data_IF_305235433628
#
_entry.id   IF_305235433628
#
_cell.length_a   1.000
_cell.length_b   1.000
_cell.length_c   1.000
_cell.angle_alpha   90.00
_cell.angle_beta   90.00
_cell.angle_gamma   90.00
#
_symmetry.space_group_name_H-M   'P 1'
#
loop_
_entity.id
_entity.type
_entity.pdbx_description
1 polymer ?
#
# COMPACT_ATOMS: atom_id res chain seq x y z
N UNK A 1 -9.18 -5.51 -26.98
CA UNK A 1 -7.70 -6.22 -25.93
C UNK A 1 -7.67 -7.64 -25.71
N UNK A 2 -7.04 -7.83 -25.59
CA UNK A 2 -7.32 -9.85 -24.74
C UNK A 2 -7.27 -9.41 -23.74
N UNK A 3 -8.38 -10.17 -22.86
CA UNK A 3 -8.38 -9.76 -21.36
C UNK A 3 -6.72 -10.42 -20.49
N UNK A 4 -7.07 -9.54 -19.68
CA UNK A 4 -5.60 -9.54 -18.94
C UNK A 4 -6.05 -10.48 -17.25
N UNK A 5 -6.86 -10.63 -16.57
CA UNK A 5 -7.24 -11.24 -15.77
C UNK A 5 -8.64 -12.35 -16.14
N UNK A 6 -8.45 -13.41 -15.53
CA UNK A 6 -8.79 -15.07 -15.51
C UNK A 6 -9.46 -15.10 -13.85
N UNK A 7 -10.49 -15.67 -14.16
CA UNK A 7 -11.38 -16.23 -13.06
C UNK A 7 -11.33 -17.83 -13.10
N UNK A 8 -10.84 -18.51 -12.53
CA UNK A 8 -10.32 -19.88 -12.63
C UNK A 8 -11.21 -20.36 -11.73
N UNK A 9 -12.52 -20.92 -11.79
CA UNK A 9 -13.59 -21.53 -10.80
C UNK A 9 -14.92 -22.15 -10.86
N UNK A 10 -15.35 -23.08 -9.80
CA UNK A 10 -16.68 -23.70 -10.29
C UNK A 10 -17.11 -23.18 -8.87
N UNK A 11 -17.13 -22.55 -8.36
CA UNK A 11 -17.87 -22.24 -7.42
C UNK A 11 -18.77 -21.18 -7.99
N UNK A 12 -20.42 -21.36 -8.16
CA UNK A 12 -21.08 -20.67 -8.54
C UNK A 12 -21.56 -19.23 -7.90
N UNK A 13 -21.33 -19.15 -6.76
CA UNK A 13 -21.26 -18.07 -5.43
C UNK A 13 -19.97 -17.51 -5.79
N UNK A 14 -18.53 -18.03 -5.76
CA UNK A 14 -17.28 -17.28 -6.11
C UNK A 14 -17.78 -16.35 -7.19
N UNK A 15 -17.96 -17.21 -8.22
CA UNK A 15 -18.09 -16.52 -9.77
C UNK A 15 -19.17 -15.43 -9.92
N UNK A 16 -20.10 -15.33 -8.96
CA UNK A 16 -21.36 -14.64 -9.53
C UNK A 16 -20.44 -13.01 -9.03
N UNK A 17 -19.65 -13.30 -7.61
CA UNK A 17 -19.31 -11.98 -7.01
C UNK A 17 -18.46 -11.28 -7.40
N UNK A 18 -17.84 -12.32 -8.26
CA UNK A 18 -16.33 -11.83 -8.78
C UNK A 18 -16.79 -10.85 -9.98
N UNK A 19 -17.86 -11.53 -11.19
CA UNK A 19 -17.67 -11.37 -12.03
C UNK A 19 -18.80 -10.10 -12.47
N UNK A 20 -19.87 -10.02 -10.94
CA UNK A 20 -20.44 -8.88 -10.40
C UNK A 20 -19.83 -7.28 -10.44
N UNK A 21 -18.52 -7.90 -9.77
CA UNK A 21 -17.99 -6.36 -9.58
C UNK A 21 -16.68 -6.13 -10.58
N UNK A 22 -16.42 -6.99 -11.28
CA UNK A 22 -15.49 -6.84 -12.55
C UNK A 22 -16.34 -5.95 -13.24
N UNK A 23 -17.73 -7.00 -13.66
CA UNK A 23 -18.64 -5.92 -14.89
C UNK A 23 -18.63 -4.57 -14.44
N UNK A 24 -19.11 -4.20 -13.42
CA UNK A 24 -19.31 -2.93 -12.60
C UNK A 24 -18.00 -2.01 -12.65
N UNK A 25 -16.84 -2.62 -12.81
CA UNK A 25 -15.98 -1.55 -13.03
C UNK A 25 -15.43 -1.89 -14.34
N UNK A 26 -15.98 -2.47 -15.32
CA UNK A 26 -16.29 -2.27 -16.87
C UNK A 26 -14.62 -2.79 -17.23
N UNK A 27 -14.07 -3.71 -16.64
CA UNK A 27 -13.08 -4.61 -16.72
C UNK A 27 -12.80 -5.88 -17.35
N UNK A 28 -12.32 -6.12 -18.75
CA UNK A 28 -12.24 -7.44 -19.50
C UNK A 28 -11.63 -8.25 -18.50
N UNK A 29 -12.65 -9.61 -18.49
CA UNK A 29 -11.65 -10.95 -18.11
C UNK A 29 -11.93 -12.34 -18.65
N UNK A 30 -11.49 -13.58 -18.51
CA UNK A 30 -12.01 -14.68 -18.93
C UNK A 30 -12.53 -15.19 -17.90
N UNK A 31 -13.01 -16.11 -18.04
CA UNK A 31 -13.72 -17.47 -17.51
C UNK A 31 -12.94 -18.15 -17.73
N UNK A 32 -12.87 -19.06 -17.11
CA UNK A 32 -12.22 -20.49 -17.10
C UNK A 32 -12.65 -21.20 -15.87
N UNK A 33 -12.85 -22.73 -16.09
CA UNK A 33 -12.73 -23.87 -15.07
C UNK A 33 -11.23 -23.62 -14.17
N UNK A 34 -10.81 -24.64 -12.90
CA UNK A 34 -9.56 -24.97 -12.78
C UNK A 34 -8.61 -26.12 -13.39
N UNK A 35 -9.57 -26.62 -14.43
CA UNK A 35 -9.08 -27.60 -15.20
C UNK A 35 -8.20 -27.17 -16.60
N UNK A 36 -8.98 -25.85 -17.15
CA UNK A 36 -8.53 -25.24 -17.91
C UNK A 36 -7.07 -24.43 -18.26
N UNK A 37 -6.72 -24.68 -19.27
CA UNK A 37 -5.56 -24.32 -19.91
C UNK A 37 -5.04 -22.97 -19.60
N UNK A 38 -4.37 -22.00 -18.59
CA UNK A 38 -4.50 -20.71 -18.63
C UNK A 38 -3.51 -19.93 -19.95
N UNK A 39 -4.40 -18.98 -20.32
CA UNK A 39 -3.66 -18.45 -21.92
C UNK A 39 -2.30 -17.75 -21.45
N UNK A 40 -1.23 -17.47 -21.89
CA UNK A 40 0.21 -16.76 -22.26
C UNK A 40 -0.43 -15.36 -21.83
N UNK A 41 -1.32 -14.61 -22.24
CA UNK A 41 -1.41 -13.88 -22.32
C UNK A 41 -2.16 -12.70 -21.09
N UNK A 42 -2.72 -14.07 -19.99
CA UNK A 42 -3.21 -13.71 -18.49
C UNK A 42 -1.92 -13.44 -18.19
N UNK A 43 -2.21 -12.16 -17.17
CA UNK A 43 -1.13 -11.64 -15.99
C UNK A 43 -1.41 -11.59 -14.63
N UNK A 44 -3.20 -12.47 -14.22
CA UNK A 44 -3.38 -13.01 -12.84
C UNK A 44 -4.46 -13.70 -13.19
N UNK A 45 -4.27 -14.40 -12.12
CA UNK A 45 -5.67 -15.39 -11.85
C UNK A 45 -6.33 -15.49 -10.44
N UNK A 46 -7.22 -15.07 -10.18
CA UNK A 46 -8.73 -15.44 -8.98
C UNK A 46 -9.27 -16.61 -9.02
N UNK A 47 -9.05 -17.28 -8.28
CA UNK A 47 -9.67 -18.41 -7.75
C UNK A 47 -10.30 -18.63 -6.32
N UNK A 48 -10.64 -19.52 -5.88
CA UNK A 48 -11.02 -19.89 -4.76
C UNK A 48 -9.59 -21.02 -3.99
N UNK A 49 -9.81 -20.71 -2.38
CA UNK A 49 -9.07 -21.66 -1.39
C UNK A 49 -9.33 -23.07 -1.59
N UNK A 50 -9.91 -23.37 -2.11
CA UNK A 50 -10.45 -25.02 -2.70
C UNK A 50 -9.71 -25.35 -3.95
N UNK A 51 -9.63 -24.29 -4.82
CA UNK A 51 -8.99 -24.97 -6.18
C UNK A 51 -7.65 -24.51 -6.54
N UNK A 52 -7.03 -23.83 -5.28
CA UNK A 52 -5.54 -23.04 -6.13
C UNK A 52 -4.71 -24.41 -6.23
N UNK A 53 -5.02 -25.30 -5.66
CA UNK A 53 -4.30 -26.27 -6.39
C UNK A 53 -3.87 -27.16 -7.72
N UNK A 54 -4.94 -26.72 -8.39
CA UNK A 54 -5.44 -26.91 -9.22
C UNK A 54 -5.32 -25.70 -10.45
N UNK A 55 -5.00 -24.94 -10.32
CA UNK A 55 -4.01 -23.08 -10.74
C UNK A 55 -2.59 -23.12 -10.75
N UNK A 56 -2.60 -23.69 -12.20
CA UNK A 56 -0.58 -23.50 -12.15
C UNK A 56 -0.44 -22.11 -13.33
N UNK A 57 -0.01 -21.07 -12.40
CA UNK A 57 0.07 -19.67 -12.56
C UNK A 57 1.29 -18.53 -11.98
N UNK A 58 2.25 -18.04 -12.29
CA UNK A 58 2.62 -17.26 -11.56
C UNK A 58 2.12 -16.04 -10.68
N UNK A 59 1.10 -15.68 -10.87
CA UNK A 59 0.16 -14.83 -9.88
C UNK A 59 -1.35 -15.62 -10.18
N UNK A 60 -1.36 -15.54 -8.34
CA UNK A 60 -2.54 -16.41 -8.21
C UNK A 60 -3.24 -15.77 -7.26
N UNK A 61 -4.56 -15.16 -7.25
CA UNK A 61 -5.19 -14.35 -5.90
C UNK A 61 -6.10 -15.73 -5.51
N UNK A 62 -6.60 -15.62 -4.34
CA UNK A 62 -7.15 -16.36 -3.51
C UNK A 62 -8.64 -15.41 -3.02
N UNK A 63 -10.13 -15.60 -3.58
CA UNK A 63 -10.80 -15.36 -2.95
C UNK A 63 -11.75 -15.76 -2.29
N UNK A 64 -12.13 -15.88 -0.99
CA UNK A 64 -13.09 -16.20 -0.27
C UNK A 64 -14.34 -15.76 -0.09
N UNK A 65 -15.51 -16.52 -0.32
CA UNK A 65 -16.96 -15.89 -0.17
C UNK A 65 -17.12 -15.24 0.89
N UNK A 66 -16.59 -15.41 2.07
CA UNK A 66 -17.22 -14.62 2.79
C UNK A 66 -16.29 -12.95 2.81
N UNK A 67 -15.38 -12.56 1.65
CA UNK A 67 -14.22 -11.21 1.72
C UNK A 67 -15.46 -10.68 0.74
N UNK A 68 -14.97 -9.14 0.48
CA UNK A 68 -15.42 -8.21 -0.08
C UNK A 68 -14.60 -8.43 -1.33
N UNK A 69 -15.35 -8.70 -2.64
CA UNK A 69 -14.78 -9.24 -3.70
C UNK A 69 -14.01 -7.71 -4.51
N UNK A 70 -14.45 -6.63 -4.07
CA UNK A 70 -14.05 -5.23 -4.71
C UNK A 70 -12.65 -5.37 -4.29
N UNK A 71 -11.82 -5.87 -3.08
CA UNK A 71 -10.18 -5.97 -2.37
C UNK A 71 -9.69 -6.77 -3.20
N UNK A 72 -9.98 -7.93 -3.71
CA UNK A 72 -8.85 -9.10 -4.75
C UNK A 72 -9.16 -8.64 -6.07
N UNK A 73 -10.37 -7.49 -6.73
CA UNK A 73 -10.66 -7.08 -7.52
C UNK A 73 -9.32 -5.86 -7.87
N UNK A 74 -9.07 -5.14 -7.13
CA UNK A 74 -8.17 -3.67 -7.22
C UNK A 74 -6.62 -4.39 -6.60
N UNK A 75 -6.76 -5.86 -6.29
CA UNK A 75 -5.24 -6.77 -6.61
C UNK A 75 -5.17 -6.74 -7.76
N UNK A 76 -6.15 -7.36 -8.51
CA UNK A 76 -5.65 -7.76 -9.67
C UNK A 76 -5.63 -6.82 -10.45
N UNK A 77 -6.02 -5.85 -11.07
CA UNK A 77 -6.14 -4.62 -11.71
C UNK A 77 -4.07 -3.90 -11.43
N UNK A 78 -4.15 -4.09 -10.00
CA UNK A 78 -2.29 -3.40 -9.84
C UNK A 78 -1.28 -4.65 -10.18
N UNK A 79 -1.69 -5.95 -10.79
CA UNK A 79 -1.17 -7.01 -11.04
C UNK A 79 -0.89 -6.84 -12.44
N UNK A 80 -1.78 -6.41 -13.15
CA UNK A 80 -2.76 -6.37 -14.70
C UNK A 80 -1.56 -5.22 -15.07
N UNK A 81 -1.58 -3.81 -14.45
CA UNK A 81 -1.12 -2.53 -14.54
C UNK A 81 0.57 -2.72 -14.90
N UNK A 82 1.17 -3.82 -14.51
CA UNK A 82 2.40 -4.02 -13.93
C UNK A 82 3.11 -3.70 -12.61
N UNK A 83 1.84 -2.27 -12.14
CA UNK A 83 2.10 -2.21 -10.69
C UNK A 83 2.51 -3.14 -9.69
N UNK A 84 3.65 -3.80 -10.02
CA UNK A 84 4.18 -4.83 -8.73
C UNK A 84 5.10 -4.34 -7.65
N UNK A 85 4.53 -2.66 -7.62
CA UNK A 85 5.37 -1.72 -6.72
C UNK A 85 4.41 -0.59 -7.17
N UNK A 86 4.42 0.20 -5.59
CA UNK A 86 3.67 1.69 -5.98
C UNK A 86 4.53 2.66 -7.03
N UNK A 87 4.07 3.65 -7.46
CA UNK A 87 4.81 4.31 -8.16
C UNK A 87 5.71 5.23 -7.00
N UNK A 88 4.76 5.46 -6.16
CA UNK A 88 4.96 6.30 -4.59
C UNK A 88 4.77 6.38 -3.40
N UNK A 89 5.71 5.61 -2.66
CA UNK A 89 4.97 5.18 -1.39
C UNK A 89 5.60 6.82 -0.54
N UNK A 90 4.66 6.93 0.36
CA UNK A 90 4.44 7.79 1.07
C UNK A 90 4.68 7.31 3.03
N UNK A 91 5.46 7.39 3.77
CA UNK A 91 5.19 7.62 4.86
C UNK A 91 5.64 8.91 5.74
N UNK A 92 4.42 8.89 6.50
CA UNK A 92 4.25 10.41 7.28
C UNK A 92 4.01 9.73 8.31
N UNK A 93 4.98 10.61 9.05
CA UNK A 93 5.20 10.09 10.40
C UNK A 93 4.87 11.28 11.59
N UNK A 94 4.53 11.54 12.06
CA UNK A 94 4.08 12.51 13.78
C UNK A 94 4.35 12.73 14.92
N UNK A 95 5.72 12.83 15.43
CA UNK A 95 6.67 12.63 16.34
C UNK A 95 6.01 13.55 17.56
N UNK A 96 5.81 13.04 18.64
CA UNK A 96 5.10 13.14 19.86
C UNK A 96 5.73 12.06 21.21
N UNK A 97 4.96 12.32 22.03
CA UNK A 97 4.60 11.47 23.41
C UNK A 97 4.71 9.91 22.61
N UNK A 98 3.90 9.22 21.66
CA UNK A 98 3.66 8.27 20.47
C UNK A 98 3.76 9.14 18.97
N UNK A 99 4.06 8.18 18.40
CA UNK A 99 4.50 8.61 16.91
C UNK A 99 3.22 7.78 15.91
N UNK A 100 2.65 8.52 15.13
CA UNK A 100 1.99 8.50 14.27
C UNK A 100 2.00 8.08 13.12
N UNK A 101 2.17 7.28 12.47
CA UNK A 101 2.40 6.62 11.46
C UNK A 101 1.35 6.30 10.31
N UNK A 102 1.31 7.15 9.12
CA UNK A 102 0.58 6.60 7.86
C UNK A 102 1.15 6.54 6.57
N UNK A 103 1.13 5.27 6.49
CA UNK A 103 1.64 4.66 4.68
C UNK A 103 0.14 5.13 3.59
N UNK A 104 0.79 5.80 2.71
CA UNK A 104 0.34 6.26 1.57
C UNK A 104 0.65 5.68 0.20
N UNK A 105 0.29 4.67 -0.42
CA UNK A 105 0.40 4.15 -1.90
C UNK A 105 -0.20 4.41 -2.63
N UNK A 106 0.98 5.70 -3.68
CA UNK A 106 -0.19 6.56 -5.24
C UNK A 106 -1.38 7.37 -4.20
N UNK A 107 -0.78 7.17 -3.38
CA UNK A 107 -1.84 8.64 -2.44
C UNK A 107 -3.08 8.07 -1.59
N UNK A 108 -3.11 6.96 -1.62
CA UNK A 108 -4.05 6.23 -1.38
C UNK A 108 -3.64 5.95 0.80
N UNK A 109 -4.44 5.77 1.51
CA UNK A 109 -3.65 5.11 2.69
C UNK A 109 -3.89 3.95 2.83
N UNK A 110 -3.01 2.91 3.08
CA UNK A 110 -2.84 1.56 2.95
C UNK A 110 -3.15 1.37 4.27
N UNK A 111 -2.14 1.97 5.37
CA UNK A 111 -2.45 1.36 6.76
C UNK A 111 -1.85 2.68 7.82
N UNK A 112 -2.69 2.72 8.84
CA UNK A 112 -2.14 3.83 10.22
C UNK A 112 -1.59 2.93 11.58
N UNK A 113 -1.03 3.41 12.31
CA UNK A 113 -0.91 2.65 13.01
C UNK A 113 -0.05 3.89 14.29
N UNK A 114 0.18 3.86 15.74
CA UNK A 114 0.83 4.78 16.72
C UNK A 114 2.13 3.22 16.99
N UNK A 115 3.28 4.18 17.07
CA UNK A 115 4.40 3.70 18.08
C UNK A 115 4.49 4.36 19.28
N UNK A 116 5.49 3.41 20.10
CA UNK A 116 5.22 3.66 21.43
C UNK A 116 6.59 4.66 21.30
N UNK A 117 8.15 4.90 20.53
CA UNK A 117 8.92 4.90 21.15
C UNK A 117 9.71 4.72 19.45
N UNK A 118 10.94 6.24 19.27
CA UNK A 118 11.90 6.13 18.25
C UNK A 118 11.74 5.27 17.41
N UNK A 119 12.55 4.19 18.28
CA UNK A 119 13.12 2.51 18.00
C UNK A 119 12.37 2.00 17.12
N UNK A 120 10.88 2.01 17.84
CA UNK A 120 9.62 0.97 17.29
C UNK A 120 9.52 1.68 15.92
N UNK A 121 9.18 3.04 16.17
CA UNK A 121 9.44 4.01 14.47
C UNK A 121 10.23 3.33 13.23
N UNK A 122 11.12 3.59 13.99
CA UNK A 122 12.03 2.96 12.52
C UNK A 122 12.10 1.54 12.42
N UNK A 123 12.30 0.70 13.03
CA UNK A 123 11.60 -0.66 12.43
C UNK A 123 10.58 -0.78 11.92
N UNK A 124 9.47 -0.52 12.55
CA UNK A 124 8.02 -0.12 11.49
C UNK A 124 8.16 0.30 9.87
N UNK A 125 9.19 1.80 9.61
CA UNK A 125 9.36 1.71 8.45
C UNK A 125 10.00 1.33 7.54
N UNK A 126 11.23 0.46 7.96
CA UNK A 126 12.25 -0.61 7.67
C UNK A 126 11.35 -1.51 7.30
N UNK A 127 10.13 -2.22 7.82
CA UNK A 127 9.75 -3.14 7.32
C UNK A 127 8.13 -3.24 6.85
N UNK A 128 7.77 -1.85 6.54
CA UNK A 128 6.98 -1.04 5.53
C UNK A 128 7.56 -0.89 4.36
N UNK A 129 9.03 -0.61 4.40
CA UNK A 129 9.65 -0.37 2.98
C UNK A 129 10.28 -1.70 2.46
N UNK A 130 10.08 -2.68 3.17
CA UNK A 130 10.56 -3.99 2.65
C UNK A 130 9.51 -4.93 1.96
N UNK A 131 8.07 -4.80 3.03
CA UNK A 131 6.95 -5.10 2.71
C UNK A 131 6.32 -4.16 1.71
N UNK A 132 6.36 -3.25 1.01
CA UNK A 132 5.50 -2.28 -0.10
C UNK A 132 6.66 -1.72 -0.84
N UNK A 133 7.62 -2.74 -1.88
CA UNK A 133 8.40 -2.26 -2.64
C UNK A 133 7.47 -1.09 -3.81
N UNK A 134 8.63 -0.19 -3.97
CA UNK A 134 7.94 1.22 -4.76
C UNK A 134 8.99 1.46 -5.39
N UNK A 135 8.77 2.41 -6.69
CA UNK A 135 9.90 2.98 -7.55
C UNK A 135 10.53 4.82 -6.61
N UNK A 136 9.41 4.82 -5.89
CA UNK A 136 9.91 5.98 -5.02
C UNK A 136 9.31 5.76 -3.91
N UNK A 137 10.30 6.08 -2.89
CA UNK A 137 10.06 6.29 -0.75
C UNK A 137 10.60 7.19 -0.80
N UNK A 138 9.47 7.99 0.23
CA UNK A 138 9.48 9.11 0.88
C UNK A 138 9.40 8.72 2.22
N UNK A 139 9.96 9.56 3.33
CA UNK A 139 9.58 9.22 4.81
C UNK A 139 9.48 10.94 4.78
N UNK A 140 8.26 11.29 5.54
CA UNK A 140 7.93 12.60 5.77
C UNK A 140 7.48 12.50 7.28
N UNK A 141 8.56 13.54 8.01
CA UNK A 141 8.22 13.90 9.15
C UNK A 141 7.75 14.88 9.76
N UNK A 142 6.99 15.09 10.88
CA UNK A 142 6.50 16.25 11.28
C UNK A 142 7.36 17.28 12.22
N UNK A 143 7.07 18.75 12.16
CA UNK A 143 8.16 19.23 13.01
C UNK A 143 7.37 19.71 14.51
N UNK A 144 7.08 18.34 14.78
CA UNK A 144 6.71 18.79 16.60
C UNK A 144 7.67 18.61 16.92
N UNK A 145 7.98 18.38 18.32
CA UNK A 145 8.88 18.62 19.55
C UNK A 145 10.43 18.33 19.04
N UNK A 146 11.16 19.24 18.85
CA UNK A 146 12.37 18.85 18.61
C UNK A 146 13.60 17.86 19.43
N UNK A 147 13.20 17.63 20.70
CA UNK A 147 14.11 16.17 21.04
C UNK A 147 13.23 14.93 20.46
N UNK A 148 12.26 14.78 19.83
CA UNK A 148 11.55 13.55 19.51
C UNK A 148 11.81 13.60 17.98
N UNK A 149 11.78 14.93 16.96
CA UNK A 149 12.05 15.07 15.88
C UNK A 149 13.47 15.01 15.67
N UNK A 150 14.63 15.62 15.63
CA UNK A 150 15.55 15.20 15.86
C UNK A 150 16.26 14.04 15.87
N UNK A 151 16.32 13.25 17.05
CA UNK A 151 16.17 12.23 17.31
C UNK A 151 15.83 10.94 16.37
N UNK A 152 14.45 10.94 16.02
CA UNK A 152 14.06 10.34 14.63
C UNK A 152 14.60 10.65 13.59
N UNK A 153 14.51 11.85 13.40
CA UNK A 153 15.37 11.99 11.74
C UNK A 153 16.86 11.50 11.65
N UNK A 154 17.84 11.73 12.89
CA UNK A 154 18.78 10.89 13.34
C UNK A 154 19.02 9.36 13.10
N UNK A 155 17.90 8.88 13.25
CA UNK A 155 17.89 7.66 13.48
C UNK A 155 17.47 6.76 12.03
N UNK A 156 16.83 7.63 11.17
CA UNK A 156 16.06 7.19 10.03
C UNK A 156 17.40 7.53 9.02
N UNK A 157 18.35 8.75 8.82
CA UNK A 157 19.00 8.35 8.33
C UNK A 157 20.36 7.57 8.12
N UNK A 158 20.73 7.24 9.30
CA UNK A 158 21.19 5.78 9.44
C UNK A 158 21.01 4.68 9.23
N UNK A 159 19.58 4.20 9.29
CA UNK A 159 18.75 3.14 9.26
C UNK A 159 18.45 2.47 8.20
N UNK A 160 18.08 3.85 7.04
CA UNK A 160 17.76 3.49 5.25
C UNK A 160 18.49 3.71 4.89
N UNK A 161 18.13 3.14 3.38
CA UNK A 161 19.21 3.52 2.09
C UNK A 161 18.53 4.49 1.49
N UNK A 162 20.39 5.34 1.34
CA UNK A 162 20.27 6.62 0.39
C UNK A 162 19.78 7.15 -1.06
N UNK A 163 18.77 6.06 -0.75
CA UNK A 163 17.47 5.87 -2.17
C UNK A 163 16.67 6.63 -1.36
N UNK A 164 15.94 6.61 0.05
CA UNK A 164 14.67 6.95 0.11
C UNK A 164 15.04 8.35 0.37
N UNK A 165 13.77 8.93 0.51
CA UNK A 165 13.99 10.69 0.36
C UNK A 165 13.23 10.59 1.83
N UNK A 166 13.98 11.64 2.58
CA UNK A 166 13.54 11.87 3.97
C UNK A 166 13.38 13.48 3.78
N UNK A 167 11.97 14.02 4.26
CA UNK A 167 11.94 15.13 4.40
C UNK A 167 11.04 15.50 6.03
N UNK A 168 11.62 17.04 5.92
CA UNK A 168 11.09 17.94 7.31
C UNK A 168 9.90 18.25 6.58
N UNK A 169 8.09 18.36 7.15
CA UNK A 169 7.25 18.60 6.96
C UNK A 169 6.88 19.92 8.02
N UNK A 170 6.85 20.86 7.89
CA UNK A 170 6.63 21.93 8.08
C UNK A 170 4.81 21.92 8.98
N UNK A 171 4.68 21.76 10.17
CA UNK A 171 2.59 21.56 10.96
C UNK A 171 2.08 22.79 10.67
N UNK A 172 3.02 24.23 10.49
CA UNK A 172 2.28 25.50 10.32
C UNK A 172 2.37 25.71 8.89
N UNK A 173 0.59 25.97 9.11
CA UNK A 173 0.17 26.15 7.13
C UNK A 173 -1.16 25.03 6.92
N UNK A 174 -2.09 25.46 6.62
CA UNK A 174 -3.37 25.40 6.08
C UNK A 174 -3.54 24.49 4.79
N UNK A 175 -2.76 24.07 4.53
CA UNK A 175 -2.97 23.26 3.77
C UNK A 175 -3.37 21.90 3.24
N UNK A 176 -4.80 22.31 2.42
CA UNK A 176 -6.14 21.75 2.03
C UNK A 176 -5.71 20.17 1.37
N UNK A 177 -5.12 18.72 1.64
CA UNK A 177 -5.19 18.23 0.80
C UNK A 177 -6.30 17.06 0.90
N UNK A 178 -7.10 17.01 -0.06
CA UNK A 178 -8.41 16.39 -0.21
C UNK A 178 -7.94 14.34 0.08
N UNK A 179 -7.83 14.09 0.76
CA UNK A 179 -7.52 12.32 0.72
C UNK A 179 -8.74 11.73 0.61
N UNK A 180 -9.20 10.51 -0.42
CA UNK A 180 -10.59 10.43 -0.34
C UNK A 180 -10.24 9.05 0.91
N UNK A 181 -11.57 9.49 1.67
CA UNK A 181 -11.77 8.77 2.96
C UNK A 181 -12.70 7.43 2.97
N UNK A 182 -11.97 6.32 2.81
CA UNK A 182 -12.76 5.23 3.06
C UNK A 182 -12.44 4.79 5.13
N UNK A 183 -13.80 4.85 5.21
CA UNK A 183 -13.78 4.70 6.74
C UNK A 183 -13.34 3.21 7.54
N UNK A 184 -12.30 3.50 7.93
CA UNK A 184 -12.00 2.54 9.06
C UNK A 184 -11.58 3.13 10.21
N UNK A 185 -11.96 2.75 11.54
CA UNK A 185 -11.84 2.95 12.96
C UNK A 185 -10.78 2.84 13.55
N UNK A 186 -10.13 3.71 14.03
CA UNK A 186 -8.70 4.04 14.46
C UNK A 186 -8.26 5.27 13.88
N UNK A 187 -8.76 5.85 12.44
CA UNK A 187 -8.10 7.03 12.01
C UNK A 187 -7.61 7.97 12.84
N UNK A 188 -8.87 8.42 13.78
CA UNK A 188 -8.43 10.04 14.26
C UNK A 188 -7.21 9.88 15.11
N UNK A 189 -6.55 8.81 15.48
CA UNK A 189 -5.02 9.25 16.45
C UNK A 189 -4.18 9.33 15.57
N UNK A 190 -4.16 9.45 14.34
CA UNK A 190 -2.92 8.91 12.92
C UNK A 190 -3.37 10.44 11.97
N UNK A 191 -4.62 11.17 11.84
CA UNK A 191 -4.73 11.89 11.43
C UNK A 191 -3.67 13.00 10.65
N UNK A 192 -2.94 13.54 12.12
CA UNK A 192 -1.56 14.09 11.71
C UNK A 192 -0.68 13.57 11.02
N UNK A 193 0.01 12.34 10.78
CA UNK A 193 0.53 11.87 10.24
C UNK A 193 0.14 11.06 8.24
N UNK A 194 -1.02 11.28 8.83
CA UNK A 194 -2.18 11.40 7.34
C UNK A 194 -1.55 12.69 6.94
N UNK A 195 -1.77 13.90 7.06
CA UNK A 195 -2.05 15.24 6.78
C UNK A 195 -0.33 15.35 6.34
N UNK A 196 0.74 14.89 7.18
CA UNK A 196 2.52 15.02 7.28
C UNK A 196 2.28 14.59 5.65
N UNK A 197 2.05 12.74 5.31
CA UNK A 197 2.33 12.25 4.05
C UNK A 197 1.92 12.90 2.91
N UNK A 198 0.31 13.88 3.11
CA UNK A 198 -0.15 14.63 2.13
C UNK A 198 1.18 16.08 1.55
N UNK A 199 1.64 16.51 2.41
CA UNK A 199 2.20 17.74 2.27
C UNK A 199 3.32 17.92 1.80
N UNK A 200 3.95 18.85 1.10
CA UNK A 200 5.43 18.91 0.64
C UNK A 200 6.43 19.37 1.82
N UNK A 201 7.47 19.13 1.92
CA UNK A 201 8.46 19.33 3.17
C UNK A 201 9.91 19.18 2.40
N UNK A 202 10.68 19.92 3.15
CA UNK A 202 11.53 20.10 2.88
C UNK A 202 13.01 18.54 2.76
N UNK A 203 13.17 18.69 1.61
CA UNK A 203 14.13 17.23 1.73
C UNK A 203 16.01 17.48 2.65
N UNK A 204 15.95 16.66 3.37
CA UNK A 204 16.87 16.06 4.46
C UNK A 204 18.07 16.24 3.88
N UNK A 205 19.26 17.34 3.65
CA UNK A 205 20.46 16.66 3.22
C UNK A 205 21.15 15.24 4.36
N UNK A 206 20.81 13.99 3.74
CA UNK A 206 21.94 12.91 4.10
C UNK A 206 23.40 12.98 4.60
N UNK A 207 23.50 12.29 5.43
CA UNK A 207 25.00 12.60 5.92
C UNK A 207 25.90 10.84 4.61
N UNK A 208 26.86 10.86 4.29
CA UNK A 208 27.19 9.78 3.48
C UNK A 208 27.50 8.76 4.57
N UNK A 209 27.06 7.58 4.53
CA UNK A 209 27.88 6.41 5.28
C UNK A 209 28.97 5.97 4.66
N UNK A 210 30.05 6.88 5.79
CA UNK A 210 31.69 6.03 5.52
C UNK A 210 32.14 5.01 6.07
#
# INVERSE_FOLDING_TARGET
MKAKIALATVSGKAYYLLVSELKKRKIDFLSLTPYEKIPVDVKVVITTPKERELISHGNVLIFREDADPAEIVEEAERIVEGKKSYEKLVIGIDPGKNFGVAVLGDGKVIEALNCSNVYETVNIVKNIIEREPAERVYVKVGDGPPEYTESLLELLDKALSEEIIIERVPEAGTSRYSIEEKHRRGIRDVMSAIKIAGRNGHVMKRGRQE
#
